data_IF_032624801549
#
_entry.id   IF_032624801549
#
_cell.length_a   1.000
_cell.length_b   1.000
_cell.length_c   1.000
_cell.angle_alpha   90.00
_cell.angle_beta   90.00
_cell.angle_gamma   90.00
#
_symmetry.space_group_name_H-M   'P 1'
#
loop_
_entity.id
_entity.type
_entity.pdbx_description
1 polymer ?
#
# COMPACT_ATOMS: atom_id res chain seq x y z
N UNK A 1 17.28 -19.58 -11.27
CA UNK A 1 17.65 -20.63 -10.23
C UNK A 1 17.32 -21.36 -9.47
N UNK A 2 15.98 -20.18 -8.65
CA UNK A 2 15.72 -20.94 -7.58
C UNK A 2 14.28 -22.12 -8.62
N UNK A 3 13.76 -21.43 -9.59
CA UNK A 3 12.63 -22.00 -9.96
C UNK A 3 12.81 -23.56 -10.78
N UNK A 4 14.80 -23.58 -10.70
CA UNK A 4 15.19 -25.02 -11.23
C UNK A 4 15.70 -25.60 -9.98
N UNK A 5 15.96 -24.91 -8.72
CA UNK A 5 16.47 -25.53 -7.59
C UNK A 5 14.85 -25.84 -6.38
N UNK A 6 13.56 -25.71 -7.38
CA UNK A 6 12.47 -26.01 -6.55
C UNK A 6 11.48 -27.53 -7.18
N UNK A 7 12.02 -27.12 -8.58
CA UNK A 7 11.53 -28.23 -9.64
C UNK A 7 12.70 -29.33 -8.99
N UNK A 8 13.86 -29.65 -8.81
CA UNK A 8 14.67 -30.59 -8.32
C UNK A 8 14.08 -31.16 -6.57
N UNK A 9 13.91 -30.16 -6.02
CA UNK A 9 13.32 -30.58 -4.61
C UNK A 9 11.25 -31.02 -4.74
N UNK A 10 10.53 -31.37 -5.66
CA UNK A 10 9.23 -31.74 -6.24
C UNK A 10 8.45 -30.99 -5.90
N UNK A 11 8.93 -29.04 -5.38
CA UNK A 11 8.06 -28.15 -5.17
C UNK A 11 7.06 -28.08 -6.78
N UNK A 12 5.61 -27.70 -6.64
CA UNK A 12 5.16 -27.28 -8.13
C UNK A 12 5.58 -27.01 -9.34
N UNK A 13 5.32 -27.37 -9.81
CA UNK A 13 5.65 -27.13 -11.42
C UNK A 13 4.58 -26.09 -11.99
N UNK A 14 5.27 -24.79 -12.19
CA UNK A 14 4.40 -23.72 -12.84
C UNK A 14 3.19 -24.79 -14.16
N UNK A 15 2.06 -24.22 -13.70
CA UNK A 15 0.80 -24.26 -14.40
C UNK A 15 1.30 -24.15 -16.08
N UNK A 16 0.51 -25.05 -17.04
CA UNK A 16 1.02 -24.95 -18.31
C UNK A 16 0.52 -23.45 -18.59
N UNK A 17 -0.32 -22.73 -17.79
CA UNK A 17 -0.69 -21.27 -18.43
C UNK A 17 0.27 -20.29 -17.44
N UNK A 18 1.01 -20.76 -16.78
CA UNK A 18 1.78 -19.63 -15.94
C UNK A 18 1.74 -19.97 -14.40
N UNK A 19 1.78 -19.19 -13.66
CA UNK A 19 1.72 -19.01 -12.08
C UNK A 19 1.07 -17.86 -11.75
N UNK A 20 -0.19 -18.08 -11.58
CA UNK A 20 -1.19 -16.77 -10.78
C UNK A 20 -0.42 -15.99 -9.95
N UNK A 21 -0.84 -14.66 -9.58
CA UNK A 21 0.55 -13.79 -9.46
C UNK A 21 -0.61 -12.59 -8.69
N UNK A 22 0.17 -12.70 -7.25
CA UNK A 22 -0.29 -11.85 -6.65
C UNK A 22 0.67 -10.00 -6.33
N UNK A 23 0.83 -9.16 -6.78
CA UNK A 23 1.17 -7.92 -6.93
C UNK A 23 0.82 -7.33 -5.19
N UNK A 24 1.73 -7.30 -4.30
CA UNK A 24 1.59 -6.56 -3.12
C UNK A 24 2.26 -5.39 -2.51
N UNK A 25 1.72 -4.43 -2.18
CA UNK A 25 2.04 -3.20 -2.29
C UNK A 25 2.04 -2.82 -0.62
N UNK A 26 3.19 -2.47 0.19
CA UNK A 26 3.25 -2.52 1.63
C UNK A 26 3.25 -0.86 1.69
N UNK A 27 3.23 -0.33 2.60
CA UNK A 27 2.34 1.13 2.76
C UNK A 27 3.80 2.08 3.00
N UNK A 28 3.33 3.20 3.79
CA UNK A 28 4.50 4.23 3.54
C UNK A 28 5.00 3.56 4.98
N UNK A 29 6.44 4.46 4.89
CA UNK A 29 7.71 4.14 5.95
C UNK A 29 7.62 2.45 5.65
N UNK A 30 7.45 1.83 5.01
CA UNK A 30 7.70 0.19 4.27
C UNK A 30 8.15 -0.03 3.30
N UNK A 31 8.51 -1.21 2.85
CA UNK A 31 9.62 -1.88 2.24
C UNK A 31 8.77 -2.97 1.73
N UNK A 32 9.37 -2.81 0.23
CA UNK A 32 9.67 -4.67 -0.70
C UNK A 32 9.00 -5.78 0.31
N UNK A 33 10.68 -5.59 1.53
CA UNK A 33 10.10 -6.83 2.30
C UNK A 33 9.37 -7.48 3.23
N UNK A 34 8.23 -6.83 3.42
CA UNK A 34 7.02 -6.54 3.75
C UNK A 34 6.02 -8.26 3.15
N UNK A 35 6.63 -8.42 2.17
CA UNK A 35 5.87 -9.32 1.81
C UNK A 35 6.18 -10.70 2.27
N UNK A 36 7.83 -11.07 3.29
CA UNK A 36 8.00 -12.25 3.94
C UNK A 36 6.84 -12.81 4.89
N UNK A 37 6.24 -11.37 5.62
CA UNK A 37 5.06 -11.45 6.49
C UNK A 37 4.07 -11.61 6.22
N UNK A 38 3.44 -11.80 5.03
CA UNK A 38 2.16 -11.97 4.25
C UNK A 38 1.72 -12.91 3.54
N UNK A 39 2.89 -13.37 2.92
CA UNK A 39 3.28 -14.34 1.49
C UNK A 39 2.70 -15.57 1.66
N UNK A 40 3.21 -16.37 2.84
CA UNK A 40 2.85 -17.68 3.19
C UNK A 40 1.27 -18.21 2.80
N UNK A 41 0.45 -17.84 3.06
CA UNK A 41 -1.07 -17.96 2.84
C UNK A 41 -1.35 -17.89 0.97
N UNK A 42 -0.60 -17.19 0.81
CA UNK A 42 -1.16 -17.05 -0.66
C UNK A 42 0.52 -17.94 -1.59
N UNK A 43 1.24 -18.56 -1.48
CA UNK A 43 2.40 -19.40 -1.39
C UNK A 43 2.07 -20.61 -1.29
N UNK A 44 1.06 -21.54 -0.56
CA UNK A 44 0.52 -22.50 -0.32
C UNK A 44 -0.95 -22.54 -1.55
N UNK A 45 -1.28 -21.55 -1.62
CA UNK A 45 -2.76 -21.61 -2.52
C UNK A 45 -1.94 -21.68 -4.20
N UNK A 46 -0.24 -21.92 -4.19
CA UNK A 46 0.36 -21.68 -5.28
C UNK A 46 0.09 -20.34 -6.35
N UNK A 47 0.27 -19.54 -5.55
CA UNK A 47 0.68 -18.14 -6.25
C UNK A 47 1.90 -17.03 -6.26
N UNK A 48 2.59 -17.34 -7.24
CA UNK A 48 3.51 -16.24 -7.27
C UNK A 48 3.33 -14.58 -6.66
N UNK A 49 4.40 -14.37 -5.28
CA UNK A 49 4.26 -12.82 -5.38
C UNK A 49 5.34 -11.53 -5.49
N UNK A 50 4.97 -10.77 -5.91
CA UNK A 50 5.35 -9.90 -6.34
C UNK A 50 5.27 -8.76 -5.33
N UNK A 51 6.75 -8.14 -4.85
CA UNK A 51 6.24 -6.62 -4.26
C UNK A 51 7.69 -5.65 -4.99
N UNK A 52 6.98 -4.10 -4.72
CA UNK A 52 7.82 -3.40 -5.11
C UNK A 52 7.65 -2.04 -4.04
N UNK A 53 9.08 -1.69 -3.98
CA UNK A 53 8.81 0.22 -3.31
C UNK A 53 8.04 1.05 -3.97
N UNK A 54 7.51 1.96 -3.26
CA UNK A 54 7.49 3.25 -3.55
C UNK A 54 7.92 4.05 -4.09
N UNK A 55 7.74 4.92 -4.22
CA UNK A 55 8.77 6.32 -4.64
C UNK A 55 9.32 7.01 -3.32
N UNK A 56 10.62 6.94 -3.03
CA UNK A 56 11.13 6.97 -1.76
C UNK A 56 11.31 6.14 -1.06
N UNK A 57 11.13 5.31 -1.40
CA UNK A 57 10.91 3.90 -0.46
C UNK A 57 12.35 2.55 -0.89
N UNK A 58 12.91 1.94 0.24
CA UNK A 58 13.43 1.09 -0.30
C UNK A 58 14.23 0.47 1.07
N UNK A 59 15.34 -0.35 0.63
CA UNK A 59 16.18 -0.93 1.88
C UNK A 59 17.44 -0.41 2.03
N UNK A 60 17.54 0.66 2.43
CA UNK A 60 18.88 1.19 3.07
C UNK A 60 19.89 -0.09 4.18
N UNK A 61 20.91 0.66 3.58
CA UNK A 61 22.10 -0.64 4.14
C UNK A 61 22.89 -0.08 4.97
N UNK A 62 22.80 1.20 6.05
CA UNK A 62 23.24 1.66 7.11
C UNK A 62 23.05 1.02 8.84
N UNK A 63 22.02 0.03 8.63
CA UNK A 63 22.00 -0.37 9.64
C UNK A 63 22.32 -2.29 9.82
N UNK A 64 23.17 -2.68 10.85
CA UNK A 64 23.40 -4.11 10.97
C UNK A 64 22.42 -4.71 11.60
N UNK A 65 21.08 -4.28 11.46
CA UNK A 65 20.32 -5.11 11.78
C UNK A 65 19.50 -5.18 10.63
N UNK A 66 19.73 -4.52 10.07
CA UNK A 66 19.15 -4.79 8.36
C UNK A 66 19.97 -5.72 7.41
N UNK A 67 21.02 -6.10 8.25
CA UNK A 67 21.91 -7.15 7.23
C UNK A 67 21.17 -8.32 6.47
N UNK A 68 19.99 -8.85 7.05
CA UNK A 68 19.12 -9.90 6.82
C UNK A 68 18.27 -9.27 5.72
N UNK A 69 17.94 -8.28 5.45
CA UNK A 69 17.07 -7.34 4.61
C UNK A 69 18.13 -6.78 3.11
N UNK A 70 19.42 -6.66 3.71
CA UNK A 70 20.70 -6.88 2.49
C UNK A 70 20.29 -7.96 1.76
N UNK A 71 20.01 -9.23 2.17
CA UNK A 71 19.73 -10.25 1.31
C UNK A 71 19.18 -10.34 0.32
N UNK A 72 17.77 -9.08 0.40
CA UNK A 72 16.36 -8.52 -0.62
C UNK A 72 16.99 -7.65 -1.35
N UNK A 73 18.38 -7.06 -1.53
CA UNK A 73 18.94 -5.97 -2.43
C UNK A 73 18.89 -6.77 -3.63
N UNK A 74 19.16 -6.43 -5.11
CA UNK A 74 19.05 -6.93 -5.96
C UNK A 74 20.37 -6.33 -6.87
N UNK A 75 21.52 -7.53 -6.93
CA UNK A 75 22.48 -6.78 -7.04
C UNK A 75 22.61 -6.40 -8.58
N UNK A 76 23.23 -4.84 -8.68
CA UNK A 76 23.59 -4.41 -9.69
C UNK A 76 22.60 -3.15 -9.77
N UNK A 77 21.25 -3.31 -8.79
CA UNK A 77 20.00 -2.26 -9.14
C UNK A 77 20.30 -1.10 -8.15
N UNK A 78 19.31 0.48 -8.30
CA UNK A 78 19.75 1.07 -7.75
C UNK A 78 18.20 0.81 -6.69
N UNK A 79 18.24 1.02 -5.16
CA UNK A 79 16.98 1.55 -4.40
C UNK A 79 16.16 2.60 -5.24
N UNK A 80 15.01 2.71 -4.56
CA UNK A 80 14.08 3.63 -5.00
C UNK A 80 13.78 4.59 -4.03
N UNK A 81 15.02 4.83 -2.79
CA UNK A 81 15.29 5.79 -2.37
C UNK A 81 15.69 7.34 -2.96
N UNK A 82 16.46 6.73 -4.11
CA UNK A 82 17.20 7.78 -5.17
C UNK A 82 18.34 8.21 -4.20
N UNK A 83 18.91 7.43 -3.58
CA UNK A 83 19.70 7.94 -2.79
C UNK A 83 20.25 9.01 -1.92
N UNK A 84 19.09 9.81 -1.76
CA UNK A 84 18.67 10.70 -1.21
C UNK A 84 18.89 11.19 0.17
N UNK A 85 20.14 12.25 0.48
CA UNK A 85 20.04 12.42 2.02
C UNK A 85 19.68 13.83 2.74
N UNK A 86 18.46 14.07 2.90
CA UNK A 86 18.03 15.62 2.61
C UNK A 86 17.73 16.08 4.50
N UNK A 87 17.50 14.78 5.60
CA UNK A 87 17.00 14.89 6.78
C UNK A 87 18.10 14.27 7.86
N UNK A 88 17.69 14.19 8.89
CA UNK A 88 18.27 13.45 9.82
C UNK A 88 17.46 12.56 10.02
N UNK A 89 18.29 10.99 10.37
CA UNK A 89 17.20 10.04 10.50
C UNK A 89 17.17 9.52 11.63
N UNK A 90 17.64 10.53 13.13
CA UNK A 90 17.36 9.85 14.20
C UNK A 90 16.90 11.44 14.28
N UNK A 91 16.61 12.51 14.28
CA UNK A 91 15.07 13.54 14.19
C UNK A 91 14.61 13.86 12.66
N UNK A 92 13.71 13.12 12.58
CA UNK A 92 12.69 13.64 11.25
C UNK A 92 12.24 15.34 11.14
N UNK A 93 12.75 16.25 12.15
CA UNK A 93 11.90 17.49 12.20
C UNK A 93 13.23 17.95 11.87
N UNK A 94 14.79 17.95 11.89
CA UNK A 94 16.20 18.18 11.41
C UNK A 94 16.45 17.93 9.88
N UNK A 95 15.83 19.23 9.59
CA UNK A 95 16.07 18.98 7.57
C UNK A 95 17.44 19.35 7.09
N UNK A 96 18.66 18.39 7.47
CA UNK A 96 20.34 18.64 7.71
C UNK A 96 20.62 17.40 7.03
N UNK A 97 21.27 16.98 6.08
CA UNK A 97 22.08 15.61 5.86
C UNK A 97 22.74 15.39 7.22
N UNK A 98 22.65 14.12 7.42
CA UNK A 98 23.56 13.12 8.27
C UNK A 98 24.54 12.42 8.12
N UNK A 99 24.58 12.11 6.37
CA UNK A 99 25.16 11.20 5.87
C UNK A 99 24.76 10.09 5.48
N UNK A 100 23.72 9.61 6.13
CA UNK A 100 22.71 8.27 5.74
C UNK A 100 21.88 8.72 4.76
N UNK A 101 21.41 7.75 3.85
CA UNK A 101 20.59 7.80 3.02
C UNK A 101 19.20 7.35 4.01
N UNK A 102 18.41 8.98 3.31
CA UNK A 102 17.03 9.05 3.83
C UNK A 102 16.18 7.77 3.64
N UNK A 103 15.61 6.74 4.71
CA UNK A 103 14.29 5.77 4.11
C UNK A 103 12.86 6.22 4.23
N UNK A 104 12.61 5.54 3.52
CA UNK A 104 11.04 5.44 3.36
C UNK A 104 10.30 6.91 3.62
N UNK A 105 8.68 7.01 3.57
CA UNK A 105 8.26 8.30 3.15
C UNK A 105 9.08 9.84 3.71
N UNK A 106 10.18 10.02 4.55
CA UNK A 106 10.40 11.13 4.25
C UNK A 106 10.61 12.53 3.78
N UNK A 107 10.91 11.63 2.23
CA UNK A 107 10.69 12.51 1.09
C UNK A 107 9.51 12.41 0.50
N UNK A 108 8.31 10.80 1.08
CA UNK A 108 7.64 10.95 -0.29
C UNK A 108 6.49 11.67 -0.05
N UNK A 109 6.40 12.47 0.98
CA UNK A 109 5.17 13.42 1.95
C UNK A 109 6.04 14.67 2.74
N UNK A 110 6.03 15.48 1.81
CA UNK A 110 6.44 16.80 2.26
C UNK A 110 5.22 17.85 2.96
N UNK A 111 5.05 17.90 4.17
CA UNK A 111 4.94 18.63 4.84
C UNK A 111 4.42 20.17 4.76
N UNK A 112 5.59 20.70 4.12
CA UNK A 112 5.82 22.37 4.03
C UNK A 112 4.80 22.51 2.88
N UNK A 113 4.08 24.36 3.19
CA UNK A 113 2.91 24.77 2.22
C UNK A 113 3.35 24.54 1.01
N UNK A 114 4.63 24.61 0.50
CA UNK A 114 4.86 24.06 -0.72
C UNK A 114 5.20 22.84 -1.68
N UNK A 115 5.03 22.17 -0.46
CA UNK A 115 5.00 20.47 -1.24
C UNK A 115 3.81 19.68 -1.59
N UNK A 116 2.74 20.98 -1.69
CA UNK A 116 1.63 20.20 -2.21
C UNK A 116 1.46 19.55 -3.78
N UNK A 117 2.35 20.13 -4.92
CA UNK A 117 2.18 19.46 -5.81
C UNK A 117 3.01 18.12 -5.86
N UNK A 118 4.36 18.11 -5.39
CA UNK A 118 5.31 17.00 -4.60
C UNK A 118 4.51 15.73 -4.29
N UNK A 119 3.44 16.02 -3.57
CA UNK A 119 2.72 15.19 -2.55
C UNK A 119 2.49 14.26 -3.46
N UNK A 120 0.89 15.05 -4.39
CA UNK A 120 0.54 14.86 -5.54
C UNK A 120 0.92 13.72 -6.39
N UNK A 121 2.02 14.49 -6.79
CA UNK A 121 2.58 13.89 -7.93
C UNK A 121 3.15 12.47 -7.81
N UNK A 122 3.96 12.11 -6.29
CA UNK A 122 4.61 11.08 -5.75
C UNK A 122 2.95 10.10 -5.59
N UNK A 123 1.88 10.33 -4.96
CA UNK A 123 0.98 9.31 -5.47
C UNK A 123 0.41 9.12 -6.68
N UNK A 124 0.88 9.83 -7.58
CA UNK A 124 0.35 9.36 -8.91
C UNK A 124 1.83 8.53 -9.64
N UNK A 125 3.13 8.80 -9.38
CA UNK A 125 3.82 8.15 -9.81
C UNK A 125 3.98 6.61 -9.03
N UNK A 126 3.76 6.76 -7.84
CA UNK A 126 3.74 5.37 -7.47
C UNK A 126 2.03 4.97 -7.89
N UNK A 127 1.18 4.88 -7.94
CA UNK A 127 0.01 4.52 -8.71
C UNK A 127 0.25 4.13 -10.29
N UNK A 128 0.93 4.76 -11.22
CA UNK A 128 1.47 4.34 -12.28
C UNK A 128 2.88 3.42 -12.15
N UNK A 129 3.29 3.04 -11.16
CA UNK A 129 4.14 2.32 -11.09
C UNK A 129 3.89 0.73 -11.53
N UNK A 130 2.59 0.42 -10.01
CA UNK A 130 1.94 -0.51 -9.91
C UNK A 130 1.16 -0.56 -11.19
N UNK A 131 0.34 -0.18 -12.26
CA UNK A 131 0.00 -0.61 -12.90
C UNK A 131 1.07 -1.06 -13.88
N UNK A 132 2.26 -0.35 -14.29
CA UNK A 132 3.22 -0.46 -15.14
C UNK A 132 3.73 -2.05 -15.34
N UNK A 133 4.20 -2.12 -13.47
CA UNK A 133 4.34 -3.54 -13.19
C UNK A 133 3.22 -4.45 -13.13
N UNK A 134 1.74 -4.17 -13.26
CA UNK A 134 0.91 -5.41 -13.92
C UNK A 134 1.09 -5.58 -14.96
N UNK A 135 1.31 -4.65 -16.04
CA UNK A 135 1.30 -5.08 -17.10
C UNK A 135 2.70 -5.43 -17.79
N UNK A 136 3.75 -5.16 -17.19
CA UNK A 136 4.70 -5.79 -17.30
C UNK A 136 4.98 -7.73 -16.81
N UNK A 137 4.19 -7.80 -16.38
CA UNK A 137 4.02 -9.83 -15.30
C UNK A 137 3.63 -10.41 -16.94
N UNK A 138 3.33 -10.14 -18.03
CA UNK A 138 3.10 -10.55 -18.87
C UNK A 138 4.41 -11.37 -20.14
N UNK A 139 5.66 -10.40 -19.81
CA UNK A 139 6.86 -10.34 -20.34
C UNK A 139 7.67 -10.41 -19.45
N UNK A 140 7.83 -11.17 -18.45
CA UNK A 140 8.69 -11.50 -17.44
C UNK A 140 8.94 -12.59 -17.61
N UNK A 141 10.44 -12.98 -17.44
CA UNK A 141 10.89 -14.43 -17.87
C UNK A 141 11.86 -14.45 -16.26
N UNK A 142 11.88 -15.14 -15.70
CA UNK A 142 12.07 -15.65 -14.26
C UNK A 142 12.72 -16.76 -14.28
N UNK A 143 13.28 -17.60 -15.56
CA UNK A 143 13.35 -18.73 -15.29
C UNK A 143 14.43 -19.11 -16.76
N UNK A 144 14.80 -17.87 -17.18
CA UNK A 144 15.46 -17.64 -18.57
C UNK A 144 14.96 -18.87 -19.81
N UNK A 145 13.82 -18.94 -19.66
CA UNK A 145 13.41 -20.18 -21.41
C UNK A 145 12.33 -19.16 -21.53
N UNK A 146 12.88 -18.97 -23.06
CA UNK A 146 12.16 -18.39 -24.46
C UNK A 146 10.74 -18.51 -24.14
N UNK A 147 9.41 -19.41 -23.70
CA UNK A 147 8.77 -19.60 -24.04
C UNK A 147 7.50 -18.41 -23.48
N UNK A 148 8.29 -17.76 -22.82
CA UNK A 148 6.94 -16.70 -21.93
C UNK A 148 5.96 -16.71 -20.99
N UNK A 149 5.80 -18.51 -20.75
CA UNK A 149 4.57 -18.35 -19.43
C UNK A 149 5.02 -18.69 -18.40
N UNK A 150 5.97 -17.80 -17.54
CA UNK A 150 6.14 -17.51 -16.58
C UNK A 150 4.98 -17.55 -15.61
N UNK A 151 4.71 -16.48 -15.92
CA UNK A 151 3.14 -16.09 -15.36
C UNK A 151 1.65 -15.93 -15.80
N UNK A 152 0.66 -16.26 -15.46
CA UNK A 152 -0.32 -16.39 -15.86
C UNK A 152 -1.39 -14.57 -15.71
N UNK A 153 -1.44 -13.97 -17.10
CA UNK A 153 -1.98 -12.57 -16.36
C UNK A 153 -3.13 -12.58 -16.44
N UNK A 154 -4.03 -13.27 -16.36
CA UNK A 154 -5.53 -13.49 -16.60
C UNK A 154 -6.05 -13.12 -15.13
N UNK A 155 -4.69 -14.23 -14.39
CA UNK A 155 -5.14 -14.31 -12.91
C UNK A 155 -3.69 -13.43 -11.88
N UNK A 156 -3.84 -11.95 -12.45
CA UNK A 156 -3.30 -10.86 -11.55
C UNK A 156 -3.87 -10.38 -10.67
N UNK A 157 -3.56 -10.54 -9.14
CA UNK A 157 -4.21 -10.18 -8.42
C UNK A 157 -3.47 -9.03 -7.59
N UNK A 158 -4.64 -8.04 -6.66
CA UNK A 158 -3.24 -6.71 -5.75
C UNK A 158 -4.01 -7.01 -5.03
N UNK A 159 -3.04 -6.83 -3.89
CA UNK A 159 -3.14 -6.65 -2.29
C UNK A 159 -2.25 -5.37 -1.71
N UNK A 160 -2.81 -4.31 -1.58
CA UNK A 160 -2.45 -2.84 -0.83
C UNK A 160 -2.72 -3.10 0.77
N UNK A 161 -1.72 -2.87 1.50
CA UNK A 161 -1.60 -2.10 2.54
C UNK A 161 -1.34 -1.07 3.24
N UNK A 162 -1.80 -0.40 4.17
CA UNK A 162 -1.79 1.32 4.57
C UNK A 162 -1.63 2.07 3.31
N UNK A 163 -0.69 2.86 2.76
CA UNK A 163 -0.24 3.91 1.78
C UNK A 163 -0.39 3.13 0.55
N UNK A 164 -0.63 1.61 0.68
CA UNK A 164 -0.08 0.42 -0.51
C UNK A 164 -2.04 0.14 -1.05
N UNK A 165 -2.52 0.34 -0.02
CA UNK A 165 -3.94 0.28 -0.53
C UNK A 165 -4.60 1.39 -0.59
N UNK A 166 -3.80 2.68 -0.13
CA UNK A 166 -4.53 4.14 -0.48
C UNK A 166 -4.54 4.28 -2.13
N UNK A 167 -3.08 3.61 -2.37
CA UNK A 167 -2.36 3.96 -3.67
C UNK A 167 -3.70 2.80 -4.33
N UNK A 168 -3.57 1.48 -3.92
CA UNK A 168 -4.37 0.59 -4.60
C UNK A 168 -5.73 0.75 -5.02
N UNK A 169 -6.29 1.87 -4.16
CA UNK A 169 -7.73 2.61 -4.37
C UNK A 169 -7.49 3.58 -6.01
N UNK A 170 -6.52 3.89 -6.07
CA UNK A 170 -6.10 4.96 -7.33
C UNK A 170 -6.29 3.80 -8.13
N UNK A 171 -4.94 2.60 -8.30
CA UNK A 171 -5.12 1.86 -9.48
C UNK A 171 -6.16 0.92 -9.77
N UNK A 172 -7.39 0.87 -8.75
CA UNK A 172 -8.55 -0.12 -8.83
C UNK A 172 -8.95 0.89 -10.02
N UNK A 173 -9.62 2.10 -9.86
CA UNK A 173 -10.07 2.60 -11.38
C UNK A 173 -9.55 2.83 -12.75
N UNK A 174 -8.41 2.31 -12.91
CA UNK A 174 -7.70 2.46 -13.73
C UNK A 174 -7.17 1.07 -14.14
N UNK A 175 -7.01 -0.13 -13.41
CA UNK A 175 -7.23 -1.47 -13.16
C UNK A 175 -8.19 -2.24 -14.29
N UNK A 176 -8.38 -2.09 -15.56
CA UNK A 176 -9.47 -2.65 -16.45
C UNK A 176 -9.40 -3.94 -16.32
N UNK A 177 -8.05 -4.62 -15.61
CA UNK A 177 -7.60 -6.49 -16.26
C UNK A 177 -6.94 -6.54 -14.94
N UNK A 178 -7.15 -6.73 -13.68
CA UNK A 178 -6.72 -7.13 -12.70
C UNK A 178 -8.23 -7.91 -12.25
N UNK A 179 -7.82 -9.48 -11.50
CA UNK A 179 -8.75 -10.25 -11.37
C UNK A 179 -9.11 -10.13 -10.06
N UNK A 180 -8.82 -9.61 -8.97
CA UNK A 180 -9.28 -8.88 -7.58
C UNK A 180 -8.22 -8.06 -7.18
N UNK A 181 -8.69 -7.48 -6.14
CA UNK A 181 -7.82 -6.26 -5.36
C UNK A 181 -8.36 -6.59 -4.13
N UNK A 182 -7.25 -6.36 -3.22
CA UNK A 182 -7.52 -6.72 -1.44
C UNK A 182 -6.84 -5.19 -1.18
N UNK A 183 -7.72 -4.05 -0.21
CA UNK A 183 -7.68 -2.81 0.19
C UNK A 183 -7.32 -3.26 1.98
N UNK A 184 -6.81 -3.06 2.42
CA UNK A 184 -5.96 -3.12 3.58
C UNK A 184 -5.87 -2.51 4.76
N UNK A 185 -6.60 -1.59 5.37
CA UNK A 185 -6.19 -0.56 6.39
C UNK A 185 -5.85 0.49 5.49
N UNK A 186 -6.53 0.92 4.28
CA UNK A 186 -6.38 1.75 3.40
C UNK A 186 -7.43 2.69 3.51
N UNK A 187 -7.39 4.02 3.31
CA UNK A 187 -8.44 5.25 3.58
C UNK A 187 -8.33 6.37 2.00
N UNK A 188 -9.26 7.35 2.40
CA UNK A 188 -9.58 8.29 0.99
C UNK A 188 -9.57 9.86 1.94
N UNK A 189 -9.38 10.91 1.14
CA UNK A 189 -9.75 12.05 1.12
C UNK A 189 -8.81 12.56 2.51
N UNK A 190 -7.50 12.57 1.55
CA UNK A 190 -6.24 12.85 2.27
C UNK A 190 -5.93 13.54 3.55
N UNK A 191 -6.51 14.70 3.10
CA UNK A 191 -6.61 15.67 4.38
C UNK A 191 -7.21 15.60 5.37
N UNK A 192 -7.97 15.49 5.14
CA UNK A 192 -8.61 14.55 6.32
C UNK A 192 -8.35 13.46 7.24
N UNK A 193 -7.85 12.71 6.18
CA UNK A 193 -6.77 11.30 6.88
C UNK A 193 -5.86 11.48 7.76
N UNK A 194 -5.41 12.85 7.55
CA UNK A 194 -4.28 13.60 8.42
C UNK A 194 -4.51 14.26 9.35
N UNK A 195 -6.33 14.70 9.04
CA UNK A 195 -6.79 15.24 10.82
C UNK A 195 -7.26 14.39 11.72
N UNK A 196 -8.01 13.33 11.28
CA UNK A 196 -8.38 12.25 12.14
C UNK A 196 -7.18 11.39 12.42
N UNK A 197 -5.99 11.36 11.89
CA UNK A 197 -4.72 10.58 12.35
C UNK A 197 -4.19 11.03 13.91
N UNK A 198 -3.72 9.98 14.85
CA UNK A 198 -3.08 10.42 15.62
C UNK A 198 -1.45 11.12 15.20
N UNK A 199 -0.85 12.13 15.97
CA UNK A 199 -0.28 13.00 16.22
C UNK A 199 1.46 12.42 16.55
N UNK A 200 1.30 11.50 17.59
CA UNK A 200 2.70 10.98 17.70
C UNK A 200 2.85 9.56 17.10
N UNK A 201 1.66 8.54 17.33
CA UNK A 201 1.77 7.27 16.69
C UNK A 201 1.22 6.79 15.27
N UNK A 202 1.05 7.93 15.22
CA UNK A 202 0.01 8.50 13.66
C UNK A 202 0.77 9.12 12.62
N UNK A 203 -0.36 9.98 11.54
CA UNK A 203 0.44 10.93 10.49
C UNK A 203 0.25 11.89 10.70
N UNK A 204 -0.48 12.27 11.71
CA UNK A 204 -1.15 13.44 12.08
C UNK A 204 0.07 14.55 12.63
N UNK A 205 1.51 14.49 12.98
CA UNK A 205 2.49 15.34 12.63
C UNK A 205 2.35 15.94 11.38
N UNK A 206 2.32 15.18 10.18
CA UNK A 206 2.29 16.08 8.67
C UNK A 206 1.54 17.59 8.74
N UNK A 207 0.11 17.17 9.08
CA UNK A 207 -0.59 17.87 9.44
C UNK A 207 -0.92 19.08 10.36
N UNK A 208 -0.09 18.54 11.41
CA UNK A 208 0.04 19.55 12.19
C UNK A 208 1.50 20.80 12.04
N UNK A 209 2.65 19.87 11.07
CA UNK A 209 3.44 20.94 11.27
C UNK A 209 3.26 21.85 9.58
N UNK A 210 2.27 21.33 9.14
CA UNK A 210 1.43 22.54 8.10
C UNK A 210 0.61 23.37 8.71
N UNK A 211 0.49 22.91 9.51
CA UNK A 211 -0.44 24.30 11.00
C UNK A 211 0.64 24.95 11.01
N UNK A 212 1.40 24.68 11.67
CA UNK A 212 3.02 25.53 12.30
C UNK A 212 3.86 26.51 10.60
N UNK A 213 3.49 26.02 10.10
CA UNK A 213 4.05 26.50 8.68
C UNK A 213 3.12 27.62 7.77
N UNK A 214 1.90 27.06 8.07
CA UNK A 214 1.06 28.29 7.72
C UNK A 214 0.61 29.30 8.93
N UNK A 215 1.20 29.27 10.12
CA UNK A 215 0.73 30.47 11.30
C UNK A 215 2.21 31.18 11.15
N UNK A 216 2.90 30.60 10.45
CA UNK A 216 4.85 31.45 10.22
C UNK A 216 3.88 32.46 9.21
N UNK A 217 3.34 31.88 8.18
CA UNK A 217 2.72 33.27 7.22
C UNK A 217 1.56 33.88 7.66
N UNK A 218 1.33 33.91 8.90
CA UNK A 218 -0.40 34.49 9.49
C UNK A 218 -0.95 34.17 8.96
N UNK A 219 -1.41 32.68 8.69
CA UNK A 219 -2.38 32.04 8.57
C UNK A 219 -3.19 31.59 9.48
N UNK A 220 -3.43 31.89 10.72
CA UNK A 220 -4.81 31.34 11.93
C UNK A 220 -5.26 29.95 11.77
N UNK A 221 -4.90 28.96 12.14
CA UNK A 221 -5.64 28.14 12.45
C UNK A 221 -7.51 28.07 12.03
N UNK A 222 -8.18 27.15 11.74
CA UNK A 222 -9.58 27.55 11.80
C UNK A 222 -9.73 28.31 11.21
N UNK A 223 -9.26 29.55 11.03
CA UNK A 223 -9.56 30.56 10.39
C UNK A 223 -10.36 30.18 8.70
N UNK A 224 -11.11 31.35 8.30
CA UNK A 224 -11.82 31.06 6.71
C UNK A 224 -10.57 30.55 5.47
N UNK A 225 -9.17 31.80 6.23
CA UNK A 225 -8.29 31.39 5.19
C UNK A 225 -7.96 30.29 5.04
N UNK A 226 -7.52 29.54 6.70
CA UNK A 226 -6.49 28.11 6.84
C UNK A 226 -7.51 27.23 5.97
N UNK A 227 -8.90 26.91 6.50
CA UNK A 227 -10.41 26.31 5.95
C UNK A 227 -10.13 26.20 4.26
N UNK A 228 -10.20 27.43 3.86
CA UNK A 228 -9.71 27.65 2.43
C UNK A 228 -8.53 26.74 1.56
N UNK A 229 -7.55 27.19 2.28
CA UNK A 229 -5.99 26.31 2.11
C UNK A 229 -6.61 25.67 1.90
N UNK A 230 -6.48 24.18 3.18
CA UNK A 230 -7.01 23.02 3.22
C UNK A 230 -8.09 22.38 2.46
N UNK A 231 -8.97 23.34 2.06
CA UNK A 231 -9.69 22.70 1.04
C UNK A 231 -9.10 22.65 -0.84
N UNK A 232 -8.16 23.53 -0.81
CA UNK A 232 -7.87 23.71 -2.05
C UNK A 232 -6.69 23.00 -1.83
N UNK A 233 -6.17 22.24 -0.98
CA UNK A 233 -5.12 21.36 -1.27
C UNK A 233 -5.74 19.96 -1.16
N UNK A 234 -6.95 19.84 -0.76
CA UNK A 234 -7.33 18.72 -1.16
C UNK A 234 -7.43 18.51 -2.42
N UNK A 235 -8.18 19.48 -3.31
CA UNK A 235 -8.87 19.59 -4.43
C UNK A 235 -7.50 19.23 -5.42
N UNK A 236 -6.74 19.67 -5.23
CA UNK A 236 -5.10 19.88 -6.12
C UNK A 236 -4.89 18.09 -5.43
N UNK A 237 -4.75 17.31 -4.16
CA UNK A 237 -4.13 16.50 -3.94
C UNK A 237 -5.39 15.20 -4.16
N UNK A 238 -6.42 15.37 -5.10
CA UNK A 238 -7.35 14.71 -5.33
C UNK A 238 -6.84 13.53 -6.41
N UNK A 239 -6.05 14.26 -7.63
CA UNK A 239 -5.16 13.50 -8.73
C UNK A 239 -4.28 12.20 -8.06
N UNK A 240 -3.98 12.84 -6.67
CA UNK A 240 -3.37 11.47 -6.21
C UNK A 240 -3.94 10.77 -4.94
N UNK A 241 -4.99 10.97 -5.05
CA UNK A 241 -6.00 10.54 -3.62
C UNK A 241 -7.39 9.63 -4.34
N UNK A 242 -7.23 8.51 -3.59
CA UNK A 242 -8.09 7.71 -4.08
C UNK A 242 -9.56 8.38 -3.78
N UNK A 243 -10.12 8.89 -3.60
CA UNK A 243 -11.10 10.08 -2.98
C UNK A 243 -11.52 10.87 -4.48
N UNK A 244 -10.74 11.16 -4.62
CA UNK A 244 -10.86 11.60 -6.45
C UNK A 244 -11.08 10.48 -7.50
N UNK A 245 -10.94 9.24 -6.97
CA UNK A 245 -11.55 8.15 -8.59
C UNK A 245 -12.59 7.16 -7.64
N UNK A 246 -13.20 7.84 -6.77
CA UNK A 246 -14.28 6.80 -6.15
C UNK A 246 -15.37 6.05 -6.92
N UNK A 247 -16.11 7.42 -8.20
CA UNK A 247 -16.71 6.96 -8.45
C UNK A 247 -16.75 6.17 -9.54
N UNK A 248 -15.14 6.46 -10.48
CA UNK A 248 -14.72 5.48 -11.18
C UNK A 248 -14.70 4.37 -10.60
N UNK A 249 -13.95 4.08 -9.89
CA UNK A 249 -13.95 2.58 -9.21
C UNK A 249 -15.16 2.10 -8.41
N UNK A 250 -16.18 2.86 -8.29
CA UNK A 250 -17.97 1.81 -7.97
C UNK A 250 -17.96 1.40 -9.38
N UNK A 251 -17.72 2.02 -10.45
CA UNK A 251 -18.28 0.86 -11.61
C UNK A 251 -17.51 0.01 -12.34
N UNK A 252 -16.35 0.13 -11.37
CA UNK A 252 -15.31 -1.09 -11.98
C UNK A 252 -15.78 -2.34 -11.94
N UNK A 253 -16.13 -3.22 -12.74
CA UNK A 253 -16.38 -5.09 -11.98
C UNK A 253 -15.58 -5.82 -11.31
N UNK A 254 -14.45 -5.33 -10.97
CA UNK A 254 -13.28 -5.64 -10.56
C UNK A 254 -13.76 -6.39 -9.30
N UNK A 255 -13.45 -7.47 -8.50
CA UNK A 255 -13.72 -8.19 -7.38
C UNK A 255 -13.00 -7.08 -5.96
N UNK A 256 -13.53 -6.60 -5.23
CA UNK A 256 -12.66 -5.94 -4.24
C UNK A 256 -13.08 -6.36 -3.09
N UNK A 257 -12.39 -6.77 -1.82
CA UNK A 257 -12.50 -6.35 -0.72
C UNK A 257 -11.56 -5.41 0.10
N UNK A 258 -12.68 -4.93 0.89
CA UNK A 258 -11.72 -4.01 1.62
C UNK A 258 -11.50 -4.80 3.32
N UNK A 259 -10.73 -4.42 4.43
CA UNK A 259 -10.83 -4.57 6.08
C UNK A 259 -10.46 -3.44 6.31
N UNK A 260 -10.45 -3.24 7.75
CA UNK A 260 -10.26 -1.86 8.57
C UNK A 260 -10.20 -2.35 10.06
N UNK A 261 -9.02 -1.84 10.62
CA UNK A 261 -9.32 -1.95 12.43
C UNK A 261 -10.10 -0.63 13.09
N UNK A 262 -10.85 -1.76 13.67
CA UNK A 262 -11.53 -0.34 14.43
C UNK A 262 -10.95 0.22 15.61
N UNK A 263 -9.78 -0.44 15.89
CA UNK A 263 -8.95 0.30 16.85
C UNK A 263 -7.61 0.99 15.97
N UNK A 264 -7.58 1.35 14.91
CA UNK A 264 -6.84 1.76 13.80
C UNK A 264 -6.39 3.67 13.90
N UNK A 265 -5.38 3.98 14.50
CA UNK A 265 -5.34 5.31 15.12
C UNK A 265 -4.12 6.11 13.85
N UNK A 266 -4.23 5.24 12.87
CA UNK A 266 -3.38 5.69 11.47
C UNK A 266 -4.01 5.85 10.75
N UNK A 267 -4.81 4.82 10.11
CA UNK A 267 -5.31 5.19 9.27
C UNK A 267 -7.10 4.88 9.69
N UNK A 268 -7.16 5.82 10.34
CA UNK A 268 -9.22 5.67 11.14
C UNK A 268 -10.00 5.11 10.44
N UNK A 269 -11.13 4.53 11.23
CA UNK A 269 -11.92 3.90 10.54
C UNK A 269 -12.94 4.73 9.45
N UNK A 270 -12.63 5.94 10.17
CA UNK A 270 -13.80 6.94 8.95
C UNK A 270 -12.63 7.54 7.81
N UNK A 271 -11.74 7.12 7.85
CA UNK A 271 -10.81 7.24 6.54
C UNK A 271 -11.11 6.40 5.57
N UNK A 272 -11.35 4.66 6.22
CA UNK A 272 -11.36 3.28 5.32
C UNK A 272 -12.43 3.52 4.72
N UNK A 273 -13.61 4.05 5.81
CA UNK A 273 -15.00 4.09 5.18
C UNK A 273 -15.03 5.11 3.87
N UNK A 274 -14.48 6.13 4.07
CA UNK A 274 -14.66 6.99 3.50
C UNK A 274 -14.03 6.45 1.84
N UNK A 275 -12.89 5.42 1.96
CA UNK A 275 -12.56 4.84 0.80
C UNK A 275 -13.50 3.75 0.03
N UNK A 276 -14.04 2.80 1.31
CA UNK A 276 -14.81 1.67 1.37
C UNK A 276 -16.10 2.04 0.41
N UNK A 277 -16.98 2.61 1.24
CA UNK A 277 -18.22 3.09 0.82
C UNK A 277 -18.17 3.91 -0.15
N UNK A 278 -17.39 4.98 -0.66
CA UNK A 278 -17.23 5.30 -2.12
C UNK A 278 -16.96 4.68 -2.72
N UNK A 279 -16.06 3.52 -2.87
CA UNK A 279 -16.27 2.62 -4.10
C UNK A 279 -17.24 1.35 -3.87
N UNK A 280 -18.35 1.79 -2.85
CA UNK A 280 -19.38 0.91 -3.29
C UNK A 280 -18.84 -0.61 -2.30
N UNK A 281 -18.06 -0.97 -1.86
CA UNK A 281 -18.16 -2.03 -0.72
C UNK A 281 -19.26 -1.62 0.53
N UNK A 282 -20.40 -3.24 0.38
CA UNK A 282 -21.10 -3.35 1.80
C UNK A 282 -20.23 -4.13 2.79
N UNK A 283 -20.82 -4.17 4.06
CA UNK A 283 -20.04 -4.42 4.79
C UNK A 283 -20.70 -5.94 5.31
N UNK A 284 -19.37 -6.77 5.03
CA UNK A 284 -19.84 -7.85 5.44
C UNK A 284 -19.79 -8.34 6.98
N UNK A 285 -20.70 -8.85 7.39
CA UNK A 285 -20.90 -8.97 9.20
C UNK A 285 -20.99 -10.10 9.86
N UNK A 286 -21.44 -11.39 9.05
CA UNK A 286 -20.92 -12.90 9.38
C UNK A 286 -20.30 -13.27 8.06
N UNK A 287 -19.80 -14.90 8.48
CA UNK A 287 -19.12 -15.37 8.17
C UNK A 287 -20.20 -16.09 6.93
N UNK A 288 -20.08 -16.16 5.91
CA UNK A 288 -20.98 -16.81 4.76
C UNK A 288 -22.14 -15.81 4.49
N UNK A 289 -21.96 -14.48 4.18
CA UNK A 289 -22.88 -13.33 4.23
C UNK A 289 -22.20 -13.45 2.83
N UNK A 290 -23.26 -13.36 1.81
CA UNK A 290 -22.83 -13.09 0.21
C UNK A 290 -22.84 -11.79 0.08
N UNK A 291 -21.36 -11.62 -0.09
CA UNK A 291 -20.95 -9.97 -0.80
C UNK A 291 -20.57 -10.74 -2.12
N UNK A 292 -21.57 -10.12 -3.58
CA UNK A 292 -21.40 -10.40 -4.73
C UNK A 292 -20.25 -10.11 -5.60
N UNK A 293 -19.31 -9.37 -4.72
CA UNK A 293 -17.56 -9.27 -5.83
C UNK A 293 -17.49 -8.23 -4.73
N UNK A 294 -18.20 -7.35 -3.86
CA UNK A 294 -17.43 -5.86 -3.41
C UNK A 294 -17.88 -6.05 -1.85
N UNK A 295 -16.98 -6.00 -1.13
CA UNK A 295 -17.31 -6.31 0.51
C UNK A 295 -16.20 -5.43 1.63
N UNK A 296 -16.48 -5.52 2.62
CA UNK A 296 -15.17 -5.21 3.51
C UNK A 296 -15.79 -5.66 4.54
N UNK A 297 -14.75 -5.92 5.68
CA UNK A 297 -14.32 -6.24 7.01
C UNK A 297 -14.08 -5.36 7.86
N UNK A 298 -14.44 -5.41 9.52
CA UNK A 298 -14.29 -4.88 10.56
C UNK A 298 -13.63 -5.48 11.35
N UNK A 299 -12.53 -5.53 11.42
CA UNK A 299 -11.72 -6.42 12.74
C UNK A 299 -11.63 -5.40 13.64
N UNK A 300 -11.90 -6.32 15.41
CA UNK A 300 -12.17 -5.62 16.12
C UNK A 300 -11.32 -5.15 17.20
N UNK A 301 -9.82 -5.69 17.33
CA UNK A 301 -8.90 -6.05 17.90
C UNK A 301 -7.97 -5.65 17.13
N UNK A 302 -6.61 -5.35 17.28
CA UNK A 302 -5.24 -5.08 16.93
C UNK A 302 -5.10 -3.54 17.22
N UNK A 303 -4.12 -2.94 15.90
CA UNK A 303 -3.65 -1.98 15.41
C UNK A 303 -3.90 -1.87 13.56
N UNK A 304 -3.29 -0.88 13.43
CA UNK A 304 -2.62 -0.46 12.24
C UNK A 304 -1.53 -1.41 11.23
N UNK A 305 -1.10 -2.10 11.92
CA UNK A 305 0.55 -3.29 11.91
C UNK A 305 -0.25 -4.43 12.09
N UNK A 306 -1.24 -4.52 12.39
CA UNK A 306 -1.60 -5.97 12.61
C UNK A 306 -2.01 -7.07 11.48
N UNK A 307 -1.93 -6.56 10.01
CA UNK A 307 -2.14 -7.45 8.94
C UNK A 307 -0.36 -7.79 8.68
N UNK A 308 0.20 -7.12 9.43
CA UNK A 308 2.13 -7.60 9.03
C UNK A 308 2.83 -8.05 9.87
N UNK A 309 1.78 -7.72 11.23
CA UNK A 309 2.12 -8.10 12.55
C UNK A 309 1.77 -8.70 13.67
N UNK A 310 1.95 -9.88 14.56
CA UNK A 310 1.05 -10.28 15.47
C UNK A 310 1.41 -9.64 16.89
N UNK A 311 1.94 -8.80 16.52
CA UNK A 311 2.26 -8.34 18.17
C UNK A 311 1.31 -7.52 18.72
N UNK A 312 0.15 -6.80 18.30
CA UNK A 312 -0.96 -6.43 18.98
C UNK A 312 -2.03 -7.43 18.97
N UNK A 313 -2.45 -7.95 18.12
CA UNK A 313 -3.64 -9.26 18.21
C UNK A 313 -3.04 -10.58 17.09
N UNK A 314 -2.29 -11.82 17.55
CA UNK A 314 -2.58 -12.54 16.97
C UNK A 314 -3.48 -13.11 15.79
N UNK A 315 -4.81 -13.28 16.79
CA UNK A 315 -6.22 -13.44 16.15
C UNK A 315 -6.56 -12.26 14.98
N UNK A 316 -6.23 -10.94 15.10
CA UNK A 316 -6.39 -9.97 13.99
C UNK A 316 -5.12 -10.27 12.73
N UNK A 317 -4.19 -10.77 13.02
CA UNK A 317 -3.10 -11.21 11.81
C UNK A 317 -3.76 -12.15 11.00
N UNK A 318 -3.87 -12.91 11.77
CA UNK A 318 -4.45 -14.37 11.21
C UNK A 318 -5.82 -14.30 10.49
N UNK A 319 -6.95 -13.65 11.03
CA UNK A 319 -7.99 -13.18 10.53
C UNK A 319 -7.93 -12.56 9.01
N UNK A 320 -6.79 -11.21 9.10
CA UNK A 320 -6.75 -10.49 7.56
C UNK A 320 -5.78 -10.69 6.74
N UNK A 321 -5.05 -12.12 7.50
CA UNK A 321 -4.38 -12.82 5.88
C UNK A 321 -5.10 -14.22 5.38
N UNK A 322 -6.02 -14.56 6.40
CA UNK A 322 -6.64 -15.16 5.67
C UNK A 322 -7.75 -14.84 4.76
N UNK A 323 -8.42 -13.69 5.28
CA UNK A 323 -9.30 -13.37 4.35
C UNK A 323 -8.64 -12.78 2.98
N UNK A 324 -7.51 -12.06 2.93
CA UNK A 324 -6.82 -11.67 1.76
C UNK A 324 -6.54 -12.98 1.29
N UNK A 325 -6.44 -14.20 1.63
CA UNK A 325 -5.67 -15.47 0.67
C UNK A 325 -7.35 -16.20 0.45
N UNK A 326 -8.09 -15.99 1.26
CA UNK A 326 -9.63 -16.69 0.57
C UNK A 326 -10.17 -15.98 -0.59
N UNK A 327 -10.03 -14.40 0.28
CA UNK A 327 -10.67 -14.16 -1.30
C UNK A 327 -9.99 -14.03 -2.68
N UNK A 328 -8.48 -14.12 -2.46
CA UNK A 328 -7.92 -14.47 -4.30
C UNK A 328 -8.46 -15.65 -4.87
N UNK A 329 -8.67 -16.89 -4.04
CA UNK A 329 -9.18 -18.14 -4.62
C UNK A 329 -10.24 -17.64 -5.08
N UNK A 330 -11.25 -17.00 -4.82
CA UNK A 330 -12.23 -16.71 -5.22
C UNK A 330 -13.80 -17.19 -4.66
N UNK A 331 -13.25 -17.84 -3.58
CA UNK A 331 -14.02 -18.63 -2.30
C UNK A 331 -14.79 -17.15 -1.43
N UNK A 332 -16.06 -17.18 -1.43
CA UNK A 332 -16.87 -16.00 -0.48
C UNK A 332 -15.74 -16.37 0.42
N UNK A 333 -16.00 -15.20 1.28
CA UNK A 333 -15.60 -15.09 2.83
C UNK A 333 -16.04 -16.02 4.18
N UNK A 334 -15.60 -16.91 4.69
CA UNK A 334 -15.81 -18.11 5.42
C UNK A 334 -15.91 -17.93 6.65
#
# INVERSE_FOLDING_TARGET
AWVQGAKAQGFPVPLPTGWPVVIYQPGFTRNRADMVLVAEPWLDQGYAVISIDLPFHGITVTDPAESLLALLRVPGTTERTFDLDLRNNEDVSDLTPDGIIDESADNFINPAPGGLLTNRDNNRQAAVTILTLRRSIGVMDIDANPDNTDFDTSQTHFVGHSGGAILGGVALATCGDCASISLISGGAGLIKLLEDSDIEDGFGFILDNLKKGLAQQGIVPDSSTYNNYLRDFQHVWNEGDPIGYVHLARLSATPVIGSLVNTDIVVTPSASLRLFEGIGLTQVKTPGDNFESKGYTRITEGDHGSYISPASSVAATVEMQTEAAVFLGGNALA
#
